data_IF_783701508110
#
_entry.id   IF_783701508110
#
_cell.length_a   1.000
_cell.length_b   1.000
_cell.length_c   1.000
_cell.angle_alpha   90.00
_cell.angle_beta   90.00
_cell.angle_gamma   90.00
#
_symmetry.space_group_name_H-M   'P 1'
#
loop_
_entity.id
_entity.type
_entity.pdbx_description
1 polymer ?
#
# COMPACT_ATOMS: atom_id res chain seq x y z
N UNK A 1 -27.55 -40.32 5.64
CA UNK A 1 -26.34 -39.24 5.37
C UNK A 1 -26.61 -37.92 6.63
N UNK A 2 -24.98 -37.75 6.39
CA UNK A 2 -24.33 -37.13 7.37
C UNK A 2 -24.65 -35.40 6.72
N UNK A 3 -25.10 -34.51 7.64
CA UNK A 3 -25.34 -33.04 7.26
C UNK A 3 -23.48 -32.73 7.04
N UNK A 4 -22.80 -33.28 6.60
CA UNK A 4 -21.14 -33.26 6.15
C UNK A 4 -21.36 -33.93 4.25
N UNK A 5 -22.00 -34.50 4.45
CA UNK A 5 -22.25 -35.44 2.80
C UNK A 5 -23.38 -34.21 2.12
N UNK A 6 -24.37 -33.95 2.92
CA UNK A 6 -25.33 -32.58 2.27
C UNK A 6 -24.60 -31.44 1.94
N UNK A 7 -23.84 -30.90 2.68
CA UNK A 7 -22.94 -29.59 2.74
C UNK A 7 -21.73 -29.92 1.57
N UNK A 8 -21.16 -31.03 1.06
CA UNK A 8 -20.25 -31.18 0.21
C UNK A 8 -20.77 -31.39 -1.38
N UNK A 9 -22.35 -31.89 -1.32
CA UNK A 9 -23.00 -31.92 -1.97
C UNK A 9 -23.41 -30.76 -2.89
N UNK A 10 -23.26 -29.90 -2.40
CA UNK A 10 -23.54 -27.75 -2.42
C UNK A 10 -22.33 -27.67 -3.17
N UNK A 11 -21.22 -28.16 -2.72
CA UNK A 11 -19.87 -27.22 -3.12
C UNK A 11 -19.91 -27.36 -4.85
N UNK A 12 -19.47 -26.19 -5.14
CA UNK A 12 -18.82 -26.39 -6.73
C UNK A 12 -16.93 -26.46 -7.04
N UNK A 13 -17.08 -28.26 -6.99
CA UNK A 13 -15.44 -28.13 -6.94
C UNK A 13 -14.70 -27.06 -7.96
N UNK A 14 -13.42 -27.46 -8.20
CA UNK A 14 -12.62 -26.92 -9.25
C UNK A 14 -12.85 -27.28 -11.01
N UNK A 15 -13.05 -26.41 -11.69
CA UNK A 15 -13.91 -27.34 -13.40
C UNK A 15 -12.65 -27.23 -14.03
N UNK A 16 -12.34 -28.38 -14.53
CA UNK A 16 -10.96 -28.41 -15.95
C UNK A 16 -11.54 -26.97 -16.56
N UNK A 17 -12.45 -26.69 -17.13
CA UNK A 17 -12.50 -26.24 -18.28
C UNK A 17 -12.70 -24.72 -18.06
N UNK A 18 -12.72 -24.10 -16.78
CA UNK A 18 -12.89 -23.35 -16.09
C UNK A 18 -11.78 -22.12 -15.69
N UNK A 19 -11.59 -20.98 -16.83
CA UNK A 19 -10.52 -20.09 -16.87
C UNK A 19 -10.91 -18.65 -16.03
N UNK A 20 -9.87 -18.23 -15.32
CA UNK A 20 -10.02 -17.22 -14.56
C UNK A 20 -10.07 -15.87 -15.77
N UNK A 21 -9.66 -15.64 -16.93
CA UNK A 21 -10.29 -15.06 -18.11
C UNK A 21 -11.28 -15.65 -18.48
N UNK A 22 -12.67 -15.23 -18.04
CA UNK A 22 -14.02 -15.66 -18.60
C UNK A 22 -14.72 -14.38 -19.69
N UNK A 23 -15.21 -15.41 -20.47
CA UNK A 23 -15.99 -14.13 -21.30
C UNK A 23 -17.53 -14.04 -20.94
N UNK A 24 -17.74 -13.94 -19.86
CA UNK A 24 -18.87 -13.87 -19.18
C UNK A 24 -19.51 -11.99 -19.38
N UNK A 25 -20.87 -12.31 -19.72
CA UNK A 25 -21.41 -11.16 -20.52
C UNK A 25 -21.52 -10.14 -19.51
N UNK A 26 -21.81 -10.44 -17.88
CA UNK A 26 -21.62 -9.62 -16.44
C UNK A 26 -20.43 -8.16 -17.05
N UNK A 27 -21.11 -7.19 -17.76
CA UNK A 27 -19.50 -6.28 -17.82
C UNK A 27 -19.45 -5.62 -16.67
N UNK A 28 -20.55 -5.47 -15.98
CA UNK A 28 -20.35 -4.49 -14.89
C UNK A 28 -19.15 -5.42 -13.87
N UNK A 29 -18.79 -6.57 -13.95
CA UNK A 29 -18.07 -7.43 -13.28
C UNK A 29 -16.79 -7.81 -13.88
N UNK A 30 -16.03 -6.74 -15.06
CA UNK A 30 -15.32 -6.56 -15.85
C UNK A 30 -14.29 -5.46 -15.68
N UNK A 31 -13.17 -5.79 -15.19
CA UNK A 31 -12.22 -5.02 -14.80
C UNK A 31 -11.04 -4.85 -16.09
N UNK A 32 -10.45 -3.97 -16.06
CA UNK A 32 -9.55 -3.87 -17.47
C UNK A 32 -7.48 -4.17 -16.33
N UNK A 33 -7.22 -4.83 -17.28
CA UNK A 33 -5.65 -4.78 -16.26
C UNK A 33 -4.48 -4.04 -16.79
N UNK A 34 -4.75 -3.49 -17.99
CA UNK A 34 -4.29 -2.40 -19.22
C UNK A 34 -3.57 -0.89 -18.13
N UNK A 35 -2.20 -1.41 -18.33
CA UNK A 35 -1.31 -0.01 -17.68
C UNK A 35 -0.50 0.67 -18.82
N UNK A 36 -0.63 2.08 -19.43
CA UNK A 36 0.19 2.44 -20.55
C UNK A 36 1.37 3.16 -20.06
N UNK A 37 1.91 3.26 -18.66
CA UNK A 37 3.35 3.08 -18.28
C UNK A 37 3.94 2.90 -16.84
N UNK A 38 4.88 3.08 -16.56
CA UNK A 38 5.07 2.94 -15.11
C UNK A 38 4.64 3.55 -14.00
N UNK A 39 4.59 5.19 -14.40
CA UNK A 39 4.17 6.42 -13.96
C UNK A 39 2.73 6.05 -13.82
N UNK A 40 1.88 6.07 -14.63
CA UNK A 40 0.44 5.30 -14.36
C UNK A 40 0.16 4.49 -13.64
N UNK A 41 0.91 3.15 -14.11
CA UNK A 41 1.02 1.65 -13.04
C UNK A 41 1.31 2.49 -11.19
N UNK A 42 1.73 3.11 -11.17
CA UNK A 42 2.24 2.87 -9.69
C UNK A 42 1.05 4.13 -9.04
N UNK A 43 1.00 4.93 -9.63
CA UNK A 43 -0.87 5.94 -8.94
C UNK A 43 -1.70 5.11 -8.96
N UNK A 44 -2.07 4.13 -10.00
CA UNK A 44 -3.28 3.14 -9.78
C UNK A 44 -3.23 2.19 -8.39
N UNK A 45 -1.45 1.85 -8.53
CA UNK A 45 -1.55 0.83 -7.45
C UNK A 45 -1.71 1.37 -5.91
N UNK A 46 -0.40 2.47 -6.27
CA UNK A 46 -1.05 3.32 -4.61
C UNK A 46 -2.32 3.92 -4.08
N UNK A 47 -3.13 4.22 -4.99
CA UNK A 47 -4.27 4.49 -4.65
C UNK A 47 -4.85 3.49 -4.43
N UNK A 48 -5.19 2.21 -5.21
CA UNK A 48 -6.02 1.16 -5.39
C UNK A 48 -5.77 0.04 -3.53
N UNK A 49 -4.89 0.25 -3.07
CA UNK A 49 -3.97 -0.67 -2.06
C UNK A 49 -4.81 0.20 -1.28
N UNK A 50 -4.74 1.52 -0.85
CA UNK A 50 -5.25 2.60 0.14
C UNK A 50 -6.57 2.41 0.53
N UNK A 51 -7.06 2.64 -1.06
CA UNK A 51 -8.32 2.26 -0.98
C UNK A 51 -9.54 0.97 -0.95
N UNK A 52 -8.33 0.09 -0.66
CA UNK A 52 -9.14 -1.88 -0.39
C UNK A 52 -8.63 -1.41 0.99
N UNK A 53 -7.42 -1.11 1.54
CA UNK A 53 -7.72 -0.84 2.99
C UNK A 53 -8.49 -0.20 3.64
N UNK A 54 -9.11 0.91 2.92
CA UNK A 54 -10.12 1.50 3.66
C UNK A 54 -11.43 1.12 3.91
N UNK A 55 -11.70 0.30 2.49
CA UNK A 55 -13.18 -0.47 2.37
C UNK A 55 -13.30 -1.57 3.40
N UNK A 56 -11.89 -2.47 3.70
CA UNK A 56 -11.91 -3.36 4.81
C UNK A 56 -12.12 -2.78 5.96
N UNK A 57 -11.55 -1.56 6.81
CA UNK A 57 -11.88 -1.43 7.77
C UNK A 57 -12.82 -0.73 7.88
N UNK A 58 -13.87 -0.25 7.03
CA UNK A 58 -15.23 0.49 7.05
C UNK A 58 -16.20 -0.93 7.13
N UNK A 59 -15.96 -2.21 6.22
CA UNK A 59 -16.47 -3.80 6.48
C UNK A 59 -16.12 -4.03 8.28
N UNK A 60 -15.18 -3.98 8.27
CA UNK A 60 -14.86 -4.95 10.14
C UNK A 60 -15.33 -3.66 11.28
N UNK A 61 -15.56 -2.56 11.03
CA UNK A 61 -16.25 -2.12 11.73
C UNK A 61 -17.94 -1.97 11.56
N UNK A 62 -18.37 -2.21 10.59
CA UNK A 62 -19.47 -3.23 10.41
C UNK A 62 -20.09 -4.62 11.21
N UNK A 63 -19.21 -5.23 10.47
CA UNK A 63 -19.23 -6.89 11.13
C UNK A 63 -17.71 -6.50 12.00
N UNK A 64 -18.26 -6.60 13.50
CA UNK A 64 -17.04 -6.40 14.29
C UNK A 64 -16.37 -8.12 14.56
N UNK A 65 -17.10 -9.02 13.64
CA UNK A 65 -16.69 -10.51 14.16
C UNK A 65 -16.15 -10.77 12.81
N UNK A 66 -15.64 -9.89 12.26
CA UNK A 66 -14.14 -10.63 10.66
C UNK A 66 -13.54 -9.63 11.54
N UNK A 67 -13.10 -8.39 12.83
CA UNK A 67 -11.92 -8.03 12.55
C UNK A 67 -10.73 -8.24 12.84
N UNK A 68 -10.42 -9.99 13.22
CA UNK A 68 -9.53 -10.22 14.43
C UNK A 68 -8.90 -11.52 12.78
N UNK A 69 -10.00 -11.62 11.86
CA UNK A 69 -9.25 -11.98 10.14
C UNK A 69 -8.50 -11.06 9.21
N UNK A 70 -9.18 -9.90 9.54
CA UNK A 70 -9.47 -8.46 8.60
C UNK A 70 -7.75 -7.80 8.92
N UNK A 71 -7.53 -8.10 10.13
CA UNK A 71 -6.81 -7.25 10.81
C UNK A 71 -5.32 -7.44 9.69
N UNK A 72 -4.75 -8.57 9.36
CA UNK A 72 -3.30 -8.80 8.75
C UNK A 72 -3.41 -8.43 7.57
N UNK A 73 -4.43 -8.55 6.71
CA UNK A 73 -4.78 -8.03 5.28
C UNK A 73 -4.98 -6.25 5.59
N UNK A 74 -5.30 -5.50 6.25
CA UNK A 74 -5.64 -4.29 6.20
C UNK A 74 -4.37 -3.38 6.56
N UNK A 75 -3.18 -4.05 7.73
CA UNK A 75 -1.98 -3.51 7.63
C UNK A 75 -0.95 -4.25 6.28
N UNK A 76 -1.41 -5.07 5.57
CA UNK A 76 -0.63 -5.45 4.94
C UNK A 76 -0.86 -4.30 3.78
N UNK A 77 -1.89 -3.90 3.26
CA UNK A 77 -2.74 -3.37 2.46
C UNK A 77 -1.84 -1.58 2.93
N UNK A 78 -1.93 -1.27 3.91
CA UNK A 78 -1.59 0.07 3.99
C UNK A 78 -0.22 0.23 4.16
N UNK A 79 0.48 -0.60 4.70
CA UNK A 79 1.99 -0.83 4.49
C UNK A 79 2.44 -0.96 3.29
N UNK A 80 1.80 -1.49 2.31
CA UNK A 80 1.95 -1.68 0.29
C UNK A 80 1.66 -0.33 -0.18
N UNK A 81 0.59 0.56 0.54
CA UNK A 81 0.34 1.76 -0.05
C UNK A 81 1.19 2.66 0.40
N UNK A 82 1.69 2.73 1.58
CA UNK A 82 3.41 3.47 2.16
C UNK A 82 4.01 3.26 1.19
N UNK A 83 4.40 1.90 0.73
CA UNK A 83 6.00 1.84 -0.17
C UNK A 83 5.25 2.27 -1.15
N UNK A 84 4.40 1.96 -2.24
CA UNK A 84 4.26 2.99 -3.64
C UNK A 84 4.58 4.18 -3.25
N UNK A 85 3.35 5.02 -2.15
CA UNK A 85 3.75 6.38 -2.25
C UNK A 85 5.18 7.02 -1.82
N UNK A 86 5.85 6.45 -1.16
CA UNK A 86 7.41 6.71 -1.07
C UNK A 86 8.05 6.39 -2.24
N UNK A 87 7.44 5.34 -3.05
CA UNK A 87 8.28 5.18 -4.51
C UNK A 87 7.78 6.44 -5.68
N UNK A 88 6.94 6.77 -5.38
CA UNK A 88 6.03 7.79 -6.15
C UNK A 88 6.83 8.96 -5.90
N UNK A 89 6.99 9.78 -4.87
CA UNK A 89 8.02 10.95 -4.74
C UNK A 89 9.06 10.58 -4.98
N UNK A 90 10.04 9.23 -4.82
CA UNK A 90 11.14 9.45 -5.24
C UNK A 90 11.21 9.22 -6.81
N UNK A 91 10.53 8.84 -7.65
CA UNK A 91 10.06 8.82 -8.95
C UNK A 91 10.33 10.09 -9.47
N UNK A 92 9.28 10.83 -8.69
CA UNK A 92 9.12 12.49 -9.17
C UNK A 92 9.60 13.21 -9.25
N UNK A 93 10.24 13.24 -7.82
CA UNK A 93 11.57 14.14 -7.30
C UNK A 93 12.64 13.95 -8.41
N UNK A 94 12.80 12.78 -8.36
CA UNK A 94 14.15 12.34 -9.55
C UNK A 94 14.03 12.61 -10.58
N UNK A 95 12.86 12.45 -11.77
CA UNK A 95 12.73 12.90 -12.47
C UNK A 95 12.76 14.38 -12.84
N UNK A 96 11.97 15.40 -12.00
CA UNK A 96 12.50 16.73 -11.90
C UNK A 96 14.20 17.09 -11.80
N UNK A 97 14.45 16.21 -11.32
CA UNK A 97 16.21 16.67 -10.36
C UNK A 97 16.94 16.23 -11.74
N UNK A 98 16.74 15.58 -12.71
CA UNK A 98 17.24 14.94 -14.08
C UNK A 98 18.11 13.80 -13.51
N UNK A 99 17.90 12.99 -12.64
CA UNK A 99 18.86 12.30 -11.87
C UNK A 99 18.12 10.87 -11.55
N UNK A 100 19.03 9.13 -11.78
CA UNK A 100 18.65 8.07 -11.92
C UNK A 100 18.34 8.15 -10.13
N UNK A 101 18.02 6.81 -9.72
CA UNK A 101 17.89 6.73 -8.41
C UNK A 101 17.33 4.95 -8.46
N UNK A 102 18.30 4.58 -7.48
CA UNK A 102 18.04 2.81 -7.47
C UNK A 102 16.66 2.36 -6.13
N UNK A 103 16.75 3.45 -5.39
CA UNK A 103 15.82 3.09 -4.65
C UNK A 103 14.70 2.32 -4.36
N UNK A 104 14.21 3.30 -5.58
CA UNK A 104 12.41 2.32 -5.74
C UNK A 104 12.78 0.89 -6.21
N UNK A 105 14.05 0.17 -6.28
CA UNK A 105 13.82 -1.03 -5.92
C UNK A 105 14.01 -1.82 -4.39
N UNK A 106 13.58 -0.61 -3.25
CA UNK A 106 13.96 -1.46 -1.98
C UNK A 106 12.34 -1.53 -1.42
N UNK A 107 11.89 -2.33 -0.69
CA UNK A 107 11.13 -2.73 0.05
C UNK A 107 11.13 -2.12 1.31
N UNK A 108 12.21 -1.34 1.70
CA UNK A 108 12.64 -1.24 2.85
C UNK A 108 12.07 0.13 3.33
N UNK A 109 10.84 0.31 3.83
CA UNK A 109 10.59 1.68 4.15
C UNK A 109 11.30 2.58 4.92
N UNK A 110 12.20 2.30 6.14
CA UNK A 110 13.53 3.44 6.42
C UNK A 110 14.19 3.81 5.39
N UNK A 111 14.56 2.81 4.58
CA UNK A 111 15.91 3.00 3.29
C UNK A 111 14.44 4.08 2.45
N UNK A 112 13.58 4.17 2.01
CA UNK A 112 12.44 5.05 1.22
C UNK A 112 12.60 6.19 1.53
N UNK A 113 12.58 6.33 3.01
CA UNK A 113 11.94 7.21 3.76
C UNK A 113 13.48 8.42 3.81
N UNK A 114 14.31 7.63 3.79
CA UNK A 114 15.68 8.45 3.95
C UNK A 114 15.96 9.37 2.93
N UNK A 115 15.80 8.46 1.46
CA UNK A 115 15.74 8.80 0.20
C UNK A 115 15.20 9.94 -0.16
N UNK A 116 14.25 9.66 0.12
CA UNK A 116 12.68 10.59 -0.12
C UNK A 116 12.91 12.33 0.86
N UNK A 117 13.52 12.05 2.22
CA UNK A 117 14.19 13.28 2.68
C UNK A 117 15.24 14.23 1.94
N UNK A 118 16.03 13.36 1.72
CA UNK A 118 17.22 13.92 0.77
C UNK A 118 16.88 14.38 -0.31
N UNK A 119 15.68 13.76 -0.66
CA UNK A 119 15.07 14.06 -2.34
C UNK A 119 14.75 15.56 -2.46
N UNK A 120 13.51 15.58 -1.09
CA UNK A 120 12.74 16.81 -0.81
C UNK A 120 13.75 18.07 -0.79
N UNK A 121 14.67 17.53 -0.11
CA UNK A 121 15.90 18.80 0.50
C UNK A 121 16.33 19.36 -0.98
N UNK A 122 16.90 17.93 -1.72
CA UNK A 122 17.49 18.32 -3.08
C UNK A 122 16.19 19.75 -3.87
N UNK A 123 15.34 19.45 -3.75
CA UNK A 123 14.12 19.65 -4.85
C UNK A 123 14.19 21.21 -4.00
N UNK A 124 14.66 21.42 -2.88
CA UNK A 124 14.38 22.90 -2.24
C UNK A 124 13.22 23.14 -1.61
N UNK A 125 12.24 21.94 -1.32
CA UNK A 125 10.84 22.25 -0.73
C UNK A 125 10.68 22.68 0.41
N UNK A 126 10.45 23.71 0.87
CA UNK A 126 9.89 24.01 2.13
C UNK A 126 8.56 23.42 2.96
N UNK A 127 8.92 22.58 3.45
CA UNK A 127 8.49 21.37 4.28
C UNK A 127 8.55 22.13 5.83
N UNK A 128 7.62 22.06 6.82
CA UNK A 128 7.61 22.45 8.14
C UNK A 128 8.42 21.00 8.80
N UNK A 129 9.71 21.54 9.30
CA UNK A 129 10.15 20.35 10.15
C UNK A 129 9.42 19.09 11.06
N UNK A 130 8.60 19.83 11.79
CA UNK A 130 7.53 19.28 12.59
C UNK A 130 6.70 18.26 11.25
N UNK A 131 6.36 18.39 10.38
CA UNK A 131 5.76 17.78 9.58
C UNK A 131 6.59 16.84 9.10
N UNK A 132 7.87 16.80 8.77
CA UNK A 132 8.81 15.35 8.02
C UNK A 132 8.72 14.97 9.63
N UNK A 133 9.22 15.34 11.22
CA UNK A 133 9.46 14.50 11.83
C UNK A 133 8.12 13.82 12.08
N UNK A 134 7.06 14.12 11.71
CA UNK A 134 5.68 13.51 12.22
C UNK A 134 5.48 12.32 11.31
N UNK A 135 5.62 12.72 9.88
CA UNK A 135 5.81 11.19 8.84
C UNK A 135 6.98 10.51 9.17
N UNK A 136 7.96 10.74 9.14
CA UNK A 136 8.88 9.96 9.87
C UNK A 136 8.63 9.07 10.65
N UNK A 137 8.06 9.37 12.34
CA UNK A 137 7.74 8.84 13.29
C UNK A 137 6.64 7.68 12.51
N UNK A 138 5.76 8.11 11.95
CA UNK A 138 4.56 7.08 11.50
C UNK A 138 5.13 5.65 10.37
N UNK A 139 6.00 6.15 9.48
CA UNK A 139 6.54 5.20 8.48
C UNK A 139 7.84 4.70 9.48
N UNK A 140 8.08 4.88 10.47
CA UNK A 140 8.85 3.58 11.20
C UNK A 140 8.50 2.82 12.18
N UNK A 141 7.19 3.48 12.64
CA UNK A 141 6.24 2.37 13.08
C UNK A 141 5.88 1.51 12.30
N UNK A 142 5.40 1.78 10.91
CA UNK A 142 5.30 0.57 9.91
C UNK A 142 6.17 -0.35 9.70
N UNK A 143 7.25 0.31 9.20
CA UNK A 143 8.49 0.14 9.08
C UNK A 143 9.18 -1.36 10.46
N UNK A 144 9.17 -1.00 11.99
CA UNK A 144 8.96 -2.05 12.67
C UNK A 144 8.12 -2.97 12.84
N UNK A 145 6.67 -2.71 12.51
CA UNK A 145 6.03 -3.57 13.09
C UNK A 145 6.07 -4.49 11.31
N UNK A 146 6.46 -4.42 10.21
CA UNK A 146 6.98 -5.27 9.26
C UNK A 146 8.65 -5.15 8.34
N UNK A 147 9.62 -5.15 8.95
CA UNK A 147 10.66 -4.62 8.16
C UNK A 147 11.10 -4.97 7.06
N UNK A 148 10.47 -6.81 6.29
CA UNK A 148 10.64 -8.06 6.04
C UNK A 148 9.29 -7.63 4.60
N UNK A 149 7.97 -7.24 4.91
CA UNK A 149 7.25 -7.15 4.25
C UNK A 149 6.22 -8.36 4.14
N UNK A 150 6.93 -9.09 5.00
CA UNK A 150 6.18 -10.49 5.17
C UNK A 150 5.27 -11.04 6.35
N UNK A 151 5.53 -9.55 7.33
CA UNK A 151 4.60 -10.10 9.05
C UNK A 151 3.40 -9.89 8.67
N UNK A 152 2.69 -9.09 8.10
CA UNK A 152 1.40 -9.79 7.77
C UNK A 152 0.37 -10.53 6.71
N UNK A 153 1.76 -11.40 6.23
CA UNK A 153 1.19 -12.20 5.02
C UNK A 153 1.71 -13.47 5.78
N UNK A 154 2.23 -13.66 6.42
CA UNK A 154 2.35 -15.29 7.16
C UNK A 154 2.63 -14.97 8.21
N UNK A 155 1.72 -16.32 9.07
CA UNK A 155 2.34 -16.52 10.42
C UNK A 155 3.68 -16.99 11.35
N UNK A 156 4.71 -17.19 10.27
CA UNK A 156 5.78 -17.47 10.42
C UNK A 156 7.08 -16.82 9.48
N UNK A 157 8.36 -16.67 10.09
CA UNK A 157 9.21 -16.46 8.73
C UNK A 157 9.80 -17.26 7.90
N UNK A 158 11.18 -17.34 6.82
CA UNK A 158 11.31 -17.78 6.21
C UNK A 158 12.17 -19.30 7.08
N UNK A 159 12.25 -19.00 8.18
CA UNK A 159 12.81 -19.98 9.23
C UNK A 159 11.41 -20.51 10.11
N UNK A 160 10.20 -20.50 10.09
CA UNK A 160 9.50 -20.86 10.59
C UNK A 160 8.94 -20.05 11.71
N UNK A 161 9.85 -19.32 12.40
CA UNK A 161 9.96 -18.51 13.56
C UNK A 161 8.42 -17.94 13.22
N UNK A 162 7.82 -17.68 14.67
CA UNK A 162 6.27 -16.66 14.39
C UNK A 162 7.03 -15.13 14.78
N UNK A 163 6.44 -13.84 13.74
CA UNK A 163 7.29 -12.97 14.21
C UNK A 163 6.83 -12.77 16.10
N UNK A 164 8.05 -11.75 16.30
CA UNK A 164 8.23 -11.45 18.09
C UNK A 164 7.41 -10.35 18.41
N UNK A 165 7.37 -9.14 17.66
CA UNK A 165 7.36 -8.02 17.49
C UNK A 165 6.14 -7.24 17.15
N UNK A 166 4.67 -8.28 17.08
CA UNK A 166 3.90 -7.82 17.25
C UNK A 166 3.29 -7.28 18.53
N UNK A 167 2.54 -6.32 18.50
CA UNK A 167 1.72 -5.70 20.08
C UNK A 167 0.50 -6.88 20.11
N UNK A 168 0.11 -7.01 21.44
CA UNK A 168 -0.86 -7.67 21.65
C UNK A 168 -2.34 -7.10 20.80
N UNK A 169 -2.20 -6.07 20.93
CA UNK A 169 -3.71 -5.41 19.81
C UNK A 169 -2.82 -4.37 19.25
N UNK A 170 -4.20 -3.77 18.13
CA UNK A 170 -3.94 -2.64 17.22
C UNK A 170 -5.52 -1.99 16.94
N UNK A 171 -5.28 -0.70 17.03
CA UNK A 171 -6.72 -0.13 16.49
C UNK A 171 -6.69 0.09 14.97
N UNK A 172 -7.29 -0.49 14.56
CA UNK A 172 -8.18 -0.42 12.96
C UNK A 172 -8.17 1.19 12.73
N UNK A 173 -8.80 1.90 13.48
CA UNK A 173 -9.61 2.98 12.99
C UNK A 173 -8.16 4.02 12.90
N UNK A 174 -7.61 3.97 14.40
CA UNK A 174 -6.54 4.71 14.76
C UNK A 174 -5.36 4.82 13.69
N UNK A 175 -5.17 3.21 12.95
CA UNK A 175 -4.51 2.71 11.95
C UNK A 175 -5.16 4.16 10.31
N UNK A 176 -6.41 3.46 10.11
CA UNK A 176 -6.75 4.25 8.75
C UNK A 176 -6.54 5.79 8.73
N UNK A 177 -6.45 5.99 10.22
CA UNK A 177 -6.15 8.13 10.46
C UNK A 177 -4.59 8.60 10.43
N UNK A 178 -4.04 7.51 10.72
CA UNK A 178 -2.72 7.84 10.67
C UNK A 178 -2.23 8.12 9.01
N UNK A 179 -2.58 6.64 8.09
CA UNK A 179 -2.91 6.50 6.97
C UNK A 179 -3.26 7.51 5.75
N UNK A 180 -4.41 7.89 6.28
CA UNK A 180 -5.27 9.42 5.86
C UNK A 180 -4.45 10.69 5.96
N UNK A 181 -3.44 10.46 6.71
CA UNK A 181 -2.50 11.68 7.23
C UNK A 181 -1.20 11.53 5.86
N UNK A 182 -0.78 10.67 6.11
CA UNK A 182 0.16 9.94 5.28
C UNK A 182 -0.24 10.15 3.90
N UNK A 183 -1.59 10.10 3.30
CA UNK A 183 -2.10 9.91 2.06
C UNK A 183 -2.02 11.52 1.71
N UNK A 184 -2.72 12.20 2.78
CA UNK A 184 -2.82 14.06 2.82
C UNK A 184 -1.56 14.02 2.00
N UNK A 185 -0.41 14.12 2.78
CA UNK A 185 1.20 14.95 2.96
C UNK A 185 2.03 14.15 1.40
N UNK A 186 1.69 13.01 1.13
CA UNK A 186 2.64 12.18 -0.31
C UNK A 186 1.93 12.61 -1.33
N UNK A 187 0.55 12.58 -1.11
CA UNK A 187 -0.63 12.82 -2.28
C UNK A 187 0.04 14.64 -2.83
N UNK A 188 -0.26 15.34 -1.81
CA UNK A 188 0.39 16.40 -2.08
C UNK A 188 1.60 17.15 -2.65
N UNK A 189 2.23 16.22 -2.08
CA UNK A 189 4.02 16.50 -2.57
C UNK A 189 4.37 15.95 -3.78
N UNK A 190 3.23 14.92 -3.99
CA UNK A 190 3.44 14.47 -5.59
C UNK A 190 2.67 15.76 -6.13
N UNK A 191 1.64 16.22 -6.33
CA UNK A 191 1.40 17.48 -6.99
C UNK A 191 2.37 18.31 -7.45
N UNK A 192 2.92 19.02 -6.48
CA UNK A 192 3.88 19.84 -5.88
C UNK A 192 4.88 19.70 -6.71
N UNK A 193 5.37 18.33 -6.80
CA UNK A 193 6.97 17.95 -8.12
C UNK A 193 6.37 18.02 -9.64
N UNK A 194 5.03 17.38 -9.39
CA UNK A 194 4.22 17.60 -10.79
C UNK A 194 4.43 18.49 -11.24
N UNK A 195 4.01 19.79 -10.96
CA UNK A 195 3.72 21.70 -11.27
C UNK A 195 5.36 21.92 -11.09
N UNK A 196 6.25 21.62 -10.50
CA UNK A 196 7.99 21.66 -10.76
C UNK A 196 8.49 21.46 -11.96
N UNK A 197 7.87 19.99 -12.00
CA UNK A 197 8.25 19.20 -13.85
C UNK A 197 7.63 20.14 -14.58
N UNK A 198 6.77 20.33 -14.80
CA UNK A 198 5.70 20.91 -15.96
C UNK A 198 6.26 22.06 -16.04
N UNK A 199 6.44 23.09 -14.76
CA UNK A 199 6.81 24.14 -14.99
C UNK A 199 8.11 24.28 -16.06
N UNK A 200 9.17 23.54 -15.61
CA UNK A 200 10.59 23.07 -16.53
C UNK A 200 10.14 23.25 -18.02
N UNK A 201 8.79 22.52 -18.11
CA UNK A 201 9.29 22.42 -19.99
C UNK A 201 8.41 23.37 -20.54
N UNK A 202 7.87 24.54 -19.77
CA UNK A 202 7.49 25.39 -20.31
C UNK A 202 8.21 26.91 -20.58
N UNK A 203 9.96 26.80 -20.29
CA UNK A 203 10.92 27.61 -20.61
C UNK A 203 11.66 26.84 -21.64
#
# INVERSE_FOLDING_TARGET
>A
MSLIEEHFKKLSWPEKKKSIFSERKDWWNKASLEISSNTEGLAIYTQSFKDAGDRLVEYAQSDKTSINFLVFPILFLYRHYIELALKEIILSATQYLEKENNAINSHNLSHLWDETKKLISEVDLDIPEDEIVAVENQIIQFHKLDMSSMTFRYPVDKQGNVFKNLSEYINIENVREIVDGLYAWCFGLVCVLGEYEDAKHQF
#
